data_IF_440442173997
#
_entry.id   IF_440442173997
#
_cell.length_a   1.000
_cell.length_b   1.000
_cell.length_c   1.000
_cell.angle_alpha   90.00
_cell.angle_beta   90.00
_cell.angle_gamma   90.00
#
_symmetry.space_group_name_H-M   'P 1'
#
loop_
_entity.id
_entity.type
_entity.pdbx_description
1 polymer ?
#
# COMPACT_ATOMS: atom_id res chain seq x y z
N UNK A 1 18.92 -25.85 39.08
CA UNK A 1 18.32 -26.51 37.48
C UNK A 1 17.56 -26.02 36.85
N UNK A 2 16.37 -25.54 37.64
CA UNK A 2 15.15 -25.61 37.45
C UNK A 2 15.06 -23.97 36.73
N UNK A 3 15.76 -22.74 37.40
CA UNK A 3 15.76 -21.49 36.92
C UNK A 3 16.82 -20.94 35.86
N UNK A 4 17.49 -21.91 35.08
CA UNK A 4 18.37 -22.10 33.86
C UNK A 4 17.66 -22.34 32.97
N UNK A 5 16.62 -23.73 33.09
CA UNK A 5 15.96 -24.06 31.65
C UNK A 5 14.90 -22.68 31.97
N UNK A 6 14.20 -22.29 32.54
CA UNK A 6 13.25 -21.29 32.10
C UNK A 6 13.95 -19.93 31.67
N UNK A 7 15.31 -19.58 32.22
CA UNK A 7 16.18 -18.05 31.62
C UNK A 7 16.38 -18.55 29.98
N UNK A 8 16.64 -20.00 29.23
CA UNK A 8 17.16 -20.28 28.57
C UNK A 8 15.71 -20.51 27.12
N UNK A 9 14.48 -20.58 27.94
CA UNK A 9 12.81 -20.81 27.45
C UNK A 9 12.39 -18.99 27.32
N UNK A 10 13.30 -18.27 28.10
CA UNK A 10 12.34 -16.86 28.01
C UNK A 10 13.10 -16.21 26.69
N UNK A 11 14.98 -16.38 26.66
CA UNK A 11 16.01 -16.09 25.43
C UNK A 11 15.01 -16.38 24.30
N UNK A 12 14.73 -17.84 24.16
CA UNK A 12 14.39 -18.35 23.22
C UNK A 12 13.00 -17.50 22.40
N UNK A 13 12.14 -17.04 23.58
CA UNK A 13 11.02 -16.16 23.25
C UNK A 13 11.25 -14.88 22.84
N UNK A 14 12.23 -14.46 23.64
CA UNK A 14 12.41 -13.40 23.28
C UNK A 14 13.56 -12.81 21.84
N UNK A 15 14.14 -13.75 21.64
CA UNK A 15 14.85 -13.82 20.24
C UNK A 15 13.81 -14.23 19.38
N UNK A 16 12.85 -15.13 19.37
CA UNK A 16 11.43 -15.56 18.23
C UNK A 16 10.77 -14.28 18.09
N UNK A 17 10.00 -13.40 19.63
CA UNK A 17 9.88 -12.13 19.42
C UNK A 17 10.61 -11.06 18.37
N UNK A 18 11.84 -10.47 18.73
CA UNK A 18 12.34 -9.66 17.95
C UNK A 18 12.65 -9.91 16.27
N UNK A 19 13.24 -11.65 16.12
CA UNK A 19 13.41 -11.69 14.99
C UNK A 19 11.99 -11.41 14.22
N UNK A 20 10.82 -11.75 14.89
CA UNK A 20 8.86 -11.51 14.31
C UNK A 20 9.26 -9.82 14.08
N UNK A 21 9.38 -9.27 14.95
CA UNK A 21 9.38 -7.83 15.32
C UNK A 21 10.47 -7.48 13.86
N UNK A 22 11.26 -7.50 13.61
CA UNK A 22 12.43 -7.29 12.42
C UNK A 22 12.02 -7.17 11.58
N UNK A 23 11.24 -8.56 11.43
CA UNK A 23 10.53 -8.03 9.75
C UNK A 23 9.65 -7.35 9.05
N UNK A 24 9.25 -6.78 10.87
CA UNK A 24 8.33 -5.66 10.54
C UNK A 24 9.08 -4.40 10.33
N UNK A 25 10.35 -4.01 10.67
CA UNK A 25 11.33 -2.90 10.61
C UNK A 25 11.62 -2.88 9.05
N UNK A 26 11.66 -4.38 8.39
CA UNK A 26 11.70 -3.80 6.84
C UNK A 26 10.99 -4.10 6.45
N UNK A 27 9.88 -3.67 6.47
CA UNK A 27 8.38 -3.12 5.89
C UNK A 27 8.65 -1.69 6.04
N UNK A 28 8.89 -1.13 5.10
CA UNK A 28 8.72 0.42 5.42
C UNK A 28 7.28 1.01 5.92
N UNK A 29 8.05 1.02 7.42
CA UNK A 29 7.17 1.52 8.55
C UNK A 29 6.76 3.17 8.24
N UNK A 30 5.08 3.10 8.45
CA UNK A 30 5.39 4.05 8.68
C UNK A 30 4.94 5.13 9.91
N UNK A 31 6.22 6.26 10.01
CA UNK A 31 6.02 6.78 10.96
C UNK A 31 4.98 7.54 11.91
N UNK A 32 4.80 6.64 12.96
CA UNK A 32 3.47 7.16 13.94
C UNK A 32 3.91 7.96 14.54
N UNK A 33 4.88 9.35 14.10
CA UNK A 33 4.88 10.49 15.37
C UNK A 33 4.84 11.73 15.30
N UNK A 34 3.90 11.88 16.17
CA UNK A 34 3.65 13.71 15.88
C UNK A 34 4.37 14.86 15.36
N UNK A 35 4.74 15.01 14.21
CA UNK A 35 5.59 16.39 13.86
C UNK A 35 4.97 16.98 12.56
N UNK A 36 4.70 18.14 12.23
CA UNK A 36 4.74 18.57 11.02
C UNK A 36 6.09 18.40 9.77
N UNK A 37 5.68 17.72 9.30
CA UNK A 37 6.22 17.19 7.97
C UNK A 37 5.95 17.69 7.04
N UNK A 38 5.68 19.03 6.23
CA UNK A 38 5.06 19.56 5.21
C UNK A 38 6.58 18.89 4.38
N UNK A 39 6.41 18.23 3.64
CA UNK A 39 6.65 17.25 2.59
C UNK A 39 5.35 16.66 1.47
N UNK A 40 5.63 17.27 0.67
CA UNK A 40 4.91 16.64 -0.86
C UNK A 40 5.15 15.71 -0.70
N UNK A 41 5.00 14.59 -0.58
CA UNK A 41 4.93 13.01 -0.63
C UNK A 41 4.07 12.83 -1.55
N UNK A 42 4.98 13.30 -3.28
CA UNK A 42 4.31 12.53 -4.67
C UNK A 42 3.92 11.34 -4.10
N UNK A 43 2.64 10.78 -4.03
CA UNK A 43 3.11 9.35 -4.05
C UNK A 43 4.10 8.18 -5.40
N UNK A 44 5.24 7.55 -4.09
CA UNK A 44 6.29 7.02 -5.22
C UNK A 44 5.63 5.90 -5.97
N UNK A 45 5.55 6.45 -7.26
CA UNK A 45 4.84 5.23 -8.08
C UNK A 45 6.21 3.61 -7.78
N UNK A 46 5.36 2.86 -7.29
CA UNK A 46 5.62 1.10 -7.26
C UNK A 46 6.28 0.76 -8.64
N UNK A 47 7.64 0.29 -8.27
CA UNK A 47 7.95 -0.20 -9.27
C UNK A 47 7.17 -1.66 -9.74
N UNK A 48 6.78 -2.06 -10.98
CA UNK A 48 6.52 -3.47 -11.06
C UNK A 48 7.65 -4.49 -11.73
N UNK A 49 7.46 -5.47 -11.03
CA UNK A 49 8.69 -6.66 -11.37
C UNK A 49 8.64 -6.86 -13.01
N UNK A 50 7.61 -7.00 -13.55
CA UNK A 50 7.24 -7.43 -14.59
C UNK A 50 6.64 -6.41 -15.68
N UNK A 51 6.28 -6.82 -16.74
CA UNK A 51 5.52 -6.19 -18.04
C UNK A 51 3.98 -5.22 -17.65
N UNK A 52 3.85 -4.80 -17.75
CA UNK A 52 2.48 -4.06 -17.58
C UNK A 52 1.73 -4.98 -18.91
N UNK A 53 0.78 -5.57 -18.08
CA UNK A 53 -0.26 -6.26 -19.38
C UNK A 53 -1.49 -5.80 -18.76
N UNK A 54 -2.06 -5.36 -17.80
CA UNK A 54 -3.18 -4.57 -17.97
C UNK A 54 -3.20 -2.68 -17.04
N UNK A 55 -3.92 -1.75 -18.38
CA UNK A 55 -3.87 -0.87 -17.37
C UNK A 55 -5.41 -0.02 -16.98
N UNK A 56 -5.20 0.42 -16.00
CA UNK A 56 -7.05 1.00 -15.58
C UNK A 56 -6.68 1.87 -15.42
N UNK A 57 -7.80 3.27 -15.81
CA UNK A 57 -7.82 4.18 -15.48
C UNK A 57 -9.22 4.29 -14.66
N UNK A 58 -9.44 4.59 -13.18
CA UNK A 58 -9.95 5.03 -12.47
C UNK A 58 -10.39 6.31 -11.84
N UNK A 59 -11.67 7.00 -12.18
CA UNK A 59 -12.02 8.26 -11.61
C UNK A 59 -12.40 7.80 -10.31
N UNK A 60 -11.58 8.29 -8.75
CA UNK A 60 -12.11 8.67 -7.43
C UNK A 60 -12.50 10.14 -7.31
N UNK A 61 -13.77 9.19 -6.62
CA UNK A 61 -14.60 10.44 -5.99
C UNK A 61 -14.04 10.56 -4.27
N UNK A 62 -14.00 12.32 -3.73
CA UNK A 62 -14.07 12.01 -2.22
C UNK A 62 -12.18 12.38 -2.07
N UNK A 63 -11.26 12.81 -2.92
CA UNK A 63 -10.21 13.14 -2.76
C UNK A 63 -10.26 14.60 -2.64
N UNK A 64 -10.22 15.43 -1.50
CA UNK A 64 -9.81 16.49 -1.11
C UNK A 64 -8.43 16.83 -0.72
N UNK A 65 -7.60 16.24 -0.87
CA UNK A 65 -5.93 16.80 -0.31
C UNK A 65 -5.28 15.51 -0.67
N UNK A 66 -3.58 15.96 -1.18
CA UNK A 66 -1.95 15.05 -1.38
C UNK A 66 -2.48 13.77 -0.42
N UNK A 67 -3.28 13.85 0.88
CA UNK A 67 -2.78 12.75 1.79
C UNK A 67 -3.85 11.86 1.32
N UNK A 68 -5.37 12.40 0.98
CA UNK A 68 -6.51 11.23 0.31
C UNK A 68 -5.67 10.70 -0.70
N UNK A 69 -5.11 11.46 -1.88
CA UNK A 69 -4.39 10.51 -2.50
C UNK A 69 -3.26 10.00 -2.36
N UNK A 70 -2.51 9.76 -1.27
CA UNK A 70 -1.47 8.87 -0.79
C UNK A 70 -1.78 7.63 -0.35
N UNK A 71 -3.32 7.71 0.20
CA UNK A 71 -4.15 6.79 1.13
C UNK A 71 -4.56 5.97 -0.15
N UNK A 72 -5.68 6.24 -0.87
CA UNK A 72 -5.98 5.54 -2.19
C UNK A 72 -4.08 4.77 -2.92
N UNK A 73 -3.44 5.73 -3.46
CA UNK A 73 -2.19 4.99 -4.05
C UNK A 73 -1.52 4.22 -2.95
N UNK A 74 -1.30 4.25 -1.84
CA UNK A 74 -0.90 2.83 -0.66
C UNK A 74 -1.98 1.51 -0.76
N UNK A 75 -3.05 1.73 -0.51
CA UNK A 75 -4.12 1.06 -0.73
C UNK A 75 -3.95 0.11 -1.83
N UNK A 76 -3.76 0.32 -3.48
CA UNK A 76 -3.67 0.16 -4.71
C UNK A 76 -2.04 -0.63 -4.72
N UNK A 77 -1.51 0.04 -4.61
CA UNK A 77 -0.08 -0.85 -4.44
C UNK A 77 0.21 -1.75 -3.43
N UNK A 78 -0.45 -1.95 -2.00
CA UNK A 78 -0.58 -3.34 -1.28
C UNK A 78 -1.29 -4.28 -2.15
N UNK A 79 -1.87 -4.55 -3.19
CA UNK A 79 -2.16 -5.31 -4.21
C UNK A 79 -0.96 -5.97 -4.58
N UNK A 80 -0.64 -7.06 -4.67
CA UNK A 80 0.44 -7.95 -5.46
C UNK A 80 0.38 -7.57 -6.68
N UNK A 81 0.76 -7.16 -7.67
CA UNK A 81 1.18 -7.03 -9.22
C UNK A 81 0.38 -5.69 -9.73
N UNK A 82 0.13 -4.76 -8.19
CA UNK A 82 -0.58 -3.24 -9.09
C UNK A 82 0.23 -2.02 -8.33
N UNK A 83 0.63 -1.43 -9.46
CA UNK A 83 1.07 -0.12 -8.94
C UNK A 83 0.22 1.43 -9.49
N UNK A 84 0.10 1.76 -8.66
CA UNK A 84 -0.98 3.16 -8.67
C UNK A 84 -0.13 4.49 -8.74
N UNK A 85 -0.92 5.14 -9.87
CA UNK A 85 -0.49 6.77 -10.13
C UNK A 85 -1.54 7.59 -9.85
N UNK A 86 -1.60 8.46 -8.69
CA UNK A 86 -2.97 8.79 -8.27
C UNK A 86 -2.44 10.20 -8.56
N UNK A 87 -3.07 10.94 -9.07
CA UNK A 87 -3.39 12.87 -9.77
C UNK A 87 -4.73 12.94 -9.21
N UNK A 88 -4.41 14.18 -7.55
CA UNK A 88 -5.54 14.49 -6.93
C UNK A 88 -5.99 15.86 -7.56
N UNK A 89 -5.21 16.04 -8.75
CA UNK A 89 -5.74 17.18 -10.04
C UNK A 89 -6.86 17.20 -10.58
N UNK A 90 -6.89 16.06 -11.40
CA UNK A 90 -7.84 15.08 -12.17
C UNK A 90 -8.65 14.25 -11.45
N UNK A 91 -8.25 14.35 -10.26
CA UNK A 91 -9.21 13.41 -9.45
C UNK A 91 -9.22 11.64 -9.58
N UNK A 92 -8.50 10.97 -10.44
CA UNK A 92 -8.10 10.15 -11.61
C UNK A 92 -6.50 9.52 -11.03
N UNK A 93 -7.13 7.67 -10.77
CA UNK A 93 -6.23 6.86 -10.63
C UNK A 93 -5.79 6.18 -11.52
N UNK A 94 -4.21 6.12 -12.37
CA UNK A 94 -3.93 5.09 -13.02
C UNK A 94 -3.30 3.92 -12.65
N UNK A 95 -3.71 2.66 -13.05
CA UNK A 95 -3.21 1.71 -12.20
C UNK A 95 -2.80 0.61 -13.35
N UNK A 96 -1.42 0.42 -13.25
CA UNK A 96 -0.73 -0.59 -14.28
C UNK A 96 -0.98 -2.00 -13.27
N UNK A 97 -0.82 -2.97 -14.20
CA UNK A 97 -0.62 -4.57 -13.60
C UNK A 97 -0.06 -5.50 -13.95
N UNK A 98 0.91 -6.16 -13.79
CA UNK A 98 1.82 -6.91 -14.39
C UNK A 98 1.14 -8.08 -14.56
N UNK A 99 0.00 -8.66 -13.47
CA UNK A 99 -1.05 -9.48 -14.39
C UNK A 99 -2.04 -9.55 -13.81
N UNK A 100 -3.44 -10.33 -14.44
CA UNK A 100 -4.25 -10.51 -14.54
C UNK A 100 -4.93 -9.96 -12.97
N UNK A 101 -5.50 -8.88 -13.06
CA UNK A 101 -6.23 -8.36 -12.18
C UNK A 101 -7.00 -8.27 -11.97
N UNK A 102 -8.52 -8.35 -11.17
CA UNK A 102 -10.05 -8.02 -11.47
C UNK A 102 -9.87 -6.50 -10.66
N UNK A 103 -10.28 -5.55 -11.72
CA UNK A 103 -10.74 -4.37 -11.29
C UNK A 103 -11.86 -3.96 -10.06
N UNK A 104 -12.48 -5.40 -10.08
CA UNK A 104 -13.52 -5.27 -8.85
C UNK A 104 -12.50 -5.25 -7.79
N UNK A 105 -11.57 -6.09 -7.73
CA UNK A 105 -9.78 -5.86 -6.53
C UNK A 105 -10.06 -4.40 -5.83
N UNK A 106 -9.69 -3.80 -7.07
CA UNK A 106 -8.80 -2.30 -6.91
C UNK A 106 -9.88 -2.03 -6.30
N UNK A 107 -11.10 -1.74 -6.73
CA UNK A 107 -12.27 -0.76 -6.70
C UNK A 107 -12.63 -0.81 -5.04
N UNK A 108 -12.52 -2.46 -4.66
CA UNK A 108 -12.59 -2.66 -3.13
C UNK A 108 -11.97 -2.10 -2.38
N UNK A 109 -10.59 -2.41 -2.18
CA UNK A 109 -9.47 -1.85 -2.27
C UNK A 109 -9.24 0.06 -2.04
N UNK A 110 -9.70 0.54 -2.52
CA UNK A 110 -10.17 1.57 -2.50
C UNK A 110 -11.43 2.78 -1.87
N UNK A 111 -12.45 1.79 -1.98
CA UNK A 111 -13.63 1.93 -0.99
C UNK A 111 -13.62 1.56 0.39
N UNK A 112 -12.45 0.44 0.59
CA UNK A 112 -11.71 0.38 2.13
C UNK A 112 -11.74 1.71 2.93
N UNK A 113 -10.62 2.11 2.07
CA UNK A 113 -10.50 4.07 2.41
C UNK A 113 -11.36 4.92 2.35
N UNK A 114 -12.36 4.40 2.26
CA UNK A 114 -13.88 5.34 2.37
C UNK A 114 -13.75 6.75 0.78
N UNK A 115 -13.02 5.68 -0.18
CA UNK A 115 -13.97 6.58 -1.34
C UNK A 115 -14.31 5.86 -2.66
N UNK A 116 -14.78 6.82 -3.32
CA UNK A 116 -16.21 6.01 -4.37
C UNK A 116 -15.20 6.18 -5.82
N UNK A 117 -15.47 5.02 -6.17
CA UNK A 117 -15.22 5.30 -7.90
C UNK A 117 -16.03 5.42 -8.87
N UNK A 118 -15.84 6.06 -9.81
CA UNK A 118 -17.03 6.88 -10.84
C UNK A 118 -17.15 6.04 -11.92
N UNK A 119 -15.55 5.56 -12.48
CA UNK A 119 -15.59 5.31 -14.06
C UNK A 119 -14.60 4.84 -14.00
N UNK A 120 -14.72 3.39 -14.91
CA UNK A 120 -13.54 2.68 -15.19
C UNK A 120 -13.52 2.76 -16.55
N UNK A 121 -12.12 2.59 -17.18
CA UNK A 121 -11.64 2.67 -18.30
C UNK A 121 -10.45 1.40 -18.32
N UNK A 122 -10.77 0.72 -19.07
CA UNK A 122 -9.87 -0.51 -19.12
C UNK A 122 -9.58 -0.54 -20.65
N UNK A 123 -7.93 -0.40 -20.68
CA UNK A 123 -7.48 -0.25 -21.73
C UNK A 123 -6.21 -1.65 -21.77
N UNK A 124 -6.92 -2.72 -22.72
CA UNK A 124 -5.84 -3.92 -22.81
C UNK A 124 -4.61 -3.42 -23.72
N UNK A 125 -3.36 -4.15 -23.28
CA UNK A 125 -2.54 -3.45 -23.65
C UNK A 125 -1.99 -4.71 -24.19
#
# INVERSE_FOLDING_TARGET
MSNLIVIVVLLLIVAWAVKESAKHLHGEGGCCGGGSCEHSAKPEKKKLDGPVLHSYDFQVEGMHCENCAAKVARAINAIDGAAADVSLRKKHAHVDCDRDIAPATIIAAVAREGYAVKEISGEMK
#
